data_IF_011620045207
#
_entry.id   IF_011620045207
#
_cell.length_a   1.000
_cell.length_b   1.000
_cell.length_c   1.000
_cell.angle_alpha   90.00
_cell.angle_beta   90.00
_cell.angle_gamma   90.00
#
_symmetry.space_group_name_H-M   'P 1'
#
loop_
_entity.id
_entity.type
_entity.pdbx_description
1 polymer ?
#
# COMPACT_ATOMS: atom_id res chain seq x y z
N UNK A 1 21.54 -20.25 5.98
CA UNK A 1 22.01 -18.78 6.53
C UNK A 1 21.93 -17.68 5.56
N UNK A 2 20.54 -17.36 5.88
CA UNK A 2 20.20 -16.53 4.29
C UNK A 2 20.34 -15.19 4.83
N UNK A 3 20.82 -14.37 4.32
CA UNK A 3 20.39 -12.56 4.44
C UNK A 3 19.29 -12.02 4.39
N UNK A 4 18.69 -12.25 5.73
CA UNK A 4 17.20 -11.40 5.92
C UNK A 4 17.59 -9.69 6.45
N UNK A 5 18.74 -10.02 6.45
CA UNK A 5 19.31 -8.12 6.91
C UNK A 5 19.74 -7.29 5.47
N UNK A 6 18.72 -6.57 5.04
CA UNK A 6 19.15 -6.00 3.71
C UNK A 6 18.30 -4.69 4.02
N UNK A 7 17.78 -4.52 5.62
CA UNK A 7 16.69 -3.42 5.56
C UNK A 7 16.82 -2.75 7.18
N UNK A 8 17.86 -3.09 7.67
CA UNK A 8 17.91 -2.28 8.96
C UNK A 8 19.02 -1.08 9.06
N UNK A 9 18.11 -0.27 8.65
CA UNK A 9 18.67 0.98 9.21
C UNK A 9 18.89 1.44 10.43
N UNK A 10 20.34 1.86 10.93
CA UNK A 10 20.75 1.99 12.41
C UNK A 10 20.16 3.38 12.93
N UNK A 11 19.28 3.15 13.83
CA UNK A 11 19.02 4.86 14.61
C UNK A 11 19.50 6.05 14.31
N UNK A 12 20.72 5.69 14.00
CA UNK A 12 21.86 7.01 13.79
C UNK A 12 21.81 7.26 12.24
N UNK A 13 21.46 6.37 11.08
CA UNK A 13 21.43 7.03 9.79
C UNK A 13 21.01 8.01 9.68
N UNK A 14 21.40 9.15 9.16
CA UNK A 14 21.08 10.16 8.62
C UNK A 14 20.17 10.21 7.83
N UNK A 15 19.04 11.12 8.13
CA UNK A 15 18.04 11.17 6.52
C UNK A 15 18.39 11.61 5.56
N UNK A 16 19.41 10.36 5.00
CA UNK A 16 19.59 11.33 3.47
C UNK A 16 18.57 11.21 2.21
N UNK A 17 17.44 11.87 2.17
CA UNK A 17 16.67 12.07 1.37
C UNK A 17 17.51 12.38 0.12
N UNK A 18 16.94 11.07 -0.55
CA UNK A 18 17.58 10.96 -2.49
C UNK A 18 17.26 12.66 -3.19
N UNK A 19 18.34 13.25 -3.34
CA UNK A 19 18.42 14.53 -4.24
C UNK A 19 18.02 14.39 -5.43
N UNK A 20 16.97 14.24 -6.12
CA UNK A 20 16.42 14.30 -7.60
C UNK A 20 16.46 15.94 -7.87
N UNK A 21 17.30 16.50 -8.84
CA UNK A 21 17.16 18.24 -9.21
C UNK A 21 15.65 19.01 -8.80
N UNK A 22 16.00 19.89 -8.32
CA UNK A 22 15.55 20.98 -8.27
C UNK A 22 14.43 21.69 -7.28
N UNK A 23 15.05 21.65 -5.96
CA UNK A 23 14.22 22.06 -4.86
C UNK A 23 14.82 21.85 -3.64
N UNK A 24 15.92 22.10 -2.79
CA UNK A 24 15.88 21.72 -1.26
C UNK A 24 14.79 21.88 -0.52
N UNK A 25 13.52 21.54 -0.51
CA UNK A 25 12.04 22.05 0.51
C UNK A 25 12.74 21.53 1.61
N UNK A 26 13.31 22.43 2.64
CA UNK A 26 14.11 22.90 3.87
C UNK A 26 12.38 22.44 4.22
N UNK A 27 12.78 21.32 5.22
CA UNK A 27 11.23 20.75 6.45
C UNK A 27 11.22 21.96 7.34
N UNK A 28 9.55 22.41 7.17
CA UNK A 28 9.21 23.31 8.30
C UNK A 28 9.57 22.64 9.58
N UNK A 29 9.43 24.12 10.47
CA UNK A 29 9.38 23.88 11.43
C UNK A 29 8.84 22.99 12.47
N UNK A 30 7.56 22.52 11.98
CA UNK A 30 6.29 21.34 12.31
C UNK A 30 6.93 20.66 12.00
N UNK A 31 7.79 19.92 10.87
CA UNK A 31 8.07 19.09 10.26
C UNK A 31 8.99 18.21 10.96
N UNK A 32 9.76 19.48 11.33
CA UNK A 32 11.50 19.01 12.58
C UNK A 32 10.72 18.58 14.06
N UNK A 33 9.50 18.89 14.70
CA UNK A 33 9.18 18.22 15.48
C UNK A 33 9.19 16.92 15.17
N UNK A 34 9.02 16.56 14.16
CA UNK A 34 8.56 14.84 14.58
C UNK A 34 10.03 14.17 14.42
N UNK A 35 10.48 12.59 14.71
CA UNK A 35 11.25 11.66 14.51
C UNK A 35 10.50 10.65 13.82
N UNK A 36 11.09 10.77 12.38
CA UNK A 36 10.82 9.82 11.17
C UNK A 36 11.33 8.56 11.08
N UNK A 37 10.83 7.29 10.66
CA UNK A 37 11.42 6.61 10.08
C UNK A 37 10.53 6.20 9.08
N UNK A 38 11.18 5.20 8.16
CA UNK A 38 10.47 4.73 6.84
C UNK A 38 9.93 3.39 6.84
N UNK A 39 8.33 3.35 6.57
CA UNK A 39 7.62 2.51 6.16
C UNK A 39 6.82 2.54 4.97
N UNK A 40 6.56 1.37 4.74
CA UNK A 40 6.06 0.40 3.70
C UNK A 40 4.25 0.12 4.27
N UNK A 41 3.74 0.60 5.58
CA UNK A 41 2.61 0.16 5.56
C UNK A 41 1.45 1.18 4.45
N UNK A 42 0.30 0.89 4.08
CA UNK A 42 -0.30 1.41 3.54
C UNK A 42 -1.01 2.33 4.63
N UNK A 43 -1.17 3.88 4.30
CA UNK A 43 -1.65 4.82 5.16
C UNK A 43 -2.34 6.31 4.32
N UNK A 44 -2.84 6.86 5.09
CA UNK A 44 -2.79 8.40 4.12
C UNK A 44 -2.11 9.39 4.87
N UNK A 45 -1.67 10.17 3.96
CA UNK A 45 -0.89 11.50 4.31
C UNK A 45 -1.50 12.17 4.76
N UNK A 46 -0.63 12.79 5.87
CA UNK A 46 -1.17 13.99 6.92
C UNK A 46 -1.26 15.58 6.21
N UNK A 47 -0.59 15.75 5.30
CA UNK A 47 -0.57 16.82 4.56
C UNK A 47 -1.50 17.47 3.54
N UNK A 48 -1.26 15.90 2.27
CA UNK A 48 -2.36 15.96 1.10
C UNK A 48 -2.71 15.08 1.20
N UNK A 49 -4.06 14.39 2.72
CA UNK A 49 -4.63 13.34 3.19
C UNK A 49 -4.95 12.43 1.44
N UNK A 50 -3.72 11.67 0.88
CA UNK A 50 -3.98 10.83 -0.23
C UNK A 50 -3.05 10.05 0.24
N UNK A 51 -3.46 8.87 -0.48
CA UNK A 51 -2.94 7.54 0.22
C UNK A 51 -1.36 7.14 -0.26
N UNK A 52 -1.00 6.69 0.75
CA UNK A 52 0.56 6.04 0.05
C UNK A 52 0.61 4.83 0.42
N UNK A 53 1.05 4.17 -0.37
CA UNK A 53 0.82 2.30 -0.57
C UNK A 53 2.21 2.09 -0.86
N UNK A 54 3.38 2.58 -0.96
CA UNK A 54 4.61 1.89 -0.48
C UNK A 54 5.50 2.69 -0.28
N UNK A 55 6.21 4.02 0.01
CA UNK A 55 7.22 4.70 0.38
C UNK A 55 6.79 5.81 1.56
N UNK A 56 6.09 5.37 2.67
CA UNK A 56 5.76 6.56 3.61
C UNK A 56 7.15 6.98 4.75
N UNK A 57 6.71 8.45 5.37
CA UNK A 57 7.38 8.52 6.45
C UNK A 57 5.94 8.05 7.36
N UNK A 58 6.92 7.47 8.66
CA UNK A 58 5.97 7.51 9.64
C UNK A 58 6.16 8.29 10.84
N UNK A 59 6.22 9.12 11.72
CA UNK A 59 6.45 9.38 13.02
C UNK A 59 6.63 8.17 14.43
N UNK A 60 7.77 7.78 14.77
CA UNK A 60 7.93 7.22 15.95
C UNK A 60 7.15 7.26 17.21
N UNK A 61 6.98 9.16 17.64
CA UNK A 61 6.58 9.23 18.55
C UNK A 61 5.01 9.32 18.61
N UNK A 62 4.66 9.94 17.64
CA UNK A 62 2.70 10.41 17.16
C UNK A 62 2.25 9.28 16.33
N UNK A 63 3.14 8.59 15.21
CA UNK A 63 2.49 7.42 14.76
C UNK A 63 1.91 8.19 13.49
N UNK A 64 1.99 9.95 13.44
CA UNK A 64 1.36 10.58 11.94
C UNK A 64 2.38 10.19 11.11
N UNK A 65 1.39 9.95 9.49
CA UNK A 65 2.42 9.28 8.43
C UNK A 65 2.44 10.18 6.91
N UNK A 66 3.15 10.41 6.26
CA UNK A 66 3.33 11.67 5.62
C UNK A 66 3.94 10.60 4.24
N UNK A 67 3.72 10.94 3.06
CA UNK A 67 4.76 10.77 1.84
C UNK A 67 5.85 11.73 1.98
N UNK A 68 7.03 11.30 1.60
CA UNK A 68 8.47 11.63 1.57
C UNK A 68 8.71 12.87 0.69
N UNK A 69 7.61 13.53 -0.02
CA UNK A 69 7.76 14.59 -0.71
C UNK A 69 6.69 15.50 -0.04
N UNK A 70 6.15 15.23 1.28
CA UNK A 70 5.03 15.84 1.77
C UNK A 70 5.53 15.94 3.13
N UNK A 71 6.29 15.31 3.92
CA UNK A 71 7.01 15.23 4.93
C UNK A 71 7.40 17.03 5.48
N UNK A 72 8.15 17.26 4.38
CA UNK A 72 8.65 18.78 4.50
C UNK A 72 7.90 20.11 4.68
N UNK A 73 6.70 19.95 4.19
CA UNK A 73 5.22 20.63 4.08
C UNK A 73 4.53 20.43 5.16
N UNK A 74 4.44 19.70 6.12
CA UNK A 74 4.07 19.34 7.50
C UNK A 74 3.71 20.69 7.99
N UNK A 75 2.43 20.68 8.63
CA UNK A 75 2.13 22.07 9.46
C UNK A 75 2.07 21.68 10.87
N UNK A 76 1.37 20.38 11.14
CA UNK A 76 1.38 19.82 12.20
C UNK A 76 2.44 19.29 12.82
N UNK A 77 2.24 19.98 14.76
CA UNK A 77 3.43 19.59 15.43
C UNK A 77 3.49 18.34 15.78
N UNK A 78 4.29 17.89 16.11
CA UNK A 78 4.26 16.39 17.32
C UNK A 78 4.41 16.51 18.80
N UNK A 79 3.04 16.14 18.54
CA UNK A 79 2.31 15.64 19.99
C UNK A 79 1.92 14.12 20.53
N UNK A 80 2.85 13.89 21.47
CA UNK A 80 2.57 12.43 22.25
C UNK A 80 1.13 12.17 22.48
N UNK A 81 0.50 12.66 22.69
CA UNK A 81 -0.95 12.30 23.01
C UNK A 81 -1.71 12.11 21.97
N UNK A 82 -1.42 12.15 20.83
CA UNK A 82 -1.57 12.52 19.82
C UNK A 82 -2.53 10.70 19.43
N UNK A 83 -3.96 10.87 18.90
CA UNK A 83 -4.64 9.72 18.46
C UNK A 83 -4.21 8.72 17.60
N UNK A 84 -3.37 9.09 16.88
CA UNK A 84 -2.41 7.96 15.97
C UNK A 84 -1.66 7.25 16.71
N UNK A 85 -0.89 7.51 17.58
CA UNK A 85 -0.08 6.97 18.50
C UNK A 85 -0.60 5.77 19.39
N UNK A 86 -1.88 5.60 19.37
CA UNK A 86 -2.42 4.20 20.09
C UNK A 86 -3.12 3.34 19.31
N UNK A 87 -2.87 3.23 17.60
CA UNK A 87 -3.61 2.67 16.57
C UNK A 87 -4.97 3.34 16.68
N UNK A 88 -5.45 4.39 17.26
CA UNK A 88 -6.58 4.41 17.69
C UNK A 88 -6.69 6.38 16.44
N UNK A 89 -6.34 5.31 15.03
CA UNK A 89 -6.88 6.65 14.02
C UNK A 89 -7.92 6.91 14.17
N UNK A 90 -8.39 7.82 14.14
CA UNK A 90 -10.17 8.10 13.94
C UNK A 90 -10.23 7.55 12.40
N UNK A 91 -11.81 7.16 12.75
CA UNK A 91 -12.14 6.25 11.45
C UNK A 91 -11.96 6.68 9.85
N UNK A 92 -11.73 8.07 9.91
CA UNK A 92 -11.66 8.59 8.77
C UNK A 92 -10.73 8.81 7.83
N UNK A 93 -9.13 8.35 8.94
CA UNK A 93 -8.04 8.45 8.15
C UNK A 93 -7.12 6.53 8.15
N UNK A 94 -8.59 5.98 8.49
CA UNK A 94 -7.88 4.59 8.27
C UNK A 94 -8.09 4.11 7.14
N UNK A 95 -7.73 3.20 6.41
CA UNK A 95 -7.97 2.38 5.15
C UNK A 95 -8.91 1.38 5.45
N UNK A 96 -9.81 1.17 4.56
CA UNK A 96 -10.67 0.18 4.70
C UNK A 96 -10.71 -0.45 4.03
N UNK A 97 -9.68 -0.38 2.86
CA UNK A 97 -9.80 -1.68 1.80
C UNK A 97 -8.19 -2.37 2.16
N UNK A 98 -7.04 -0.56 2.03
CA UNK A 98 -5.95 -1.81 2.20
C UNK A 98 -5.38 -1.69 3.29
N UNK A 99 -4.54 -3.20 3.84
CA UNK A 99 -3.80 -3.60 4.90
C UNK A 99 -5.11 -3.64 6.39
N UNK A 100 -6.13 -4.01 5.69
CA UNK A 100 -7.28 -4.79 6.37
C UNK A 100 -7.21 -6.33 6.01
N UNK A 101 -7.61 -7.11 7.35
CA UNK A 101 -7.52 -8.70 6.64
C UNK A 101 -8.85 -9.15 5.89
N UNK A 102 -8.28 -9.85 4.83
CA UNK A 102 -9.03 -10.54 3.99
C UNK A 102 -10.49 -10.89 4.22
N UNK A 103 -10.41 -11.76 5.26
CA UNK A 103 -11.55 -12.39 6.25
C UNK A 103 -12.42 -11.38 6.61
N UNK A 104 -11.82 -10.08 7.41
CA UNK A 104 -12.92 -9.27 8.00
C UNK A 104 -13.54 -8.08 6.99
N UNK A 105 -12.70 -8.16 6.17
CA UNK A 105 -13.13 -7.19 4.91
C UNK A 105 -14.06 -7.65 4.25
N UNK A 106 -14.09 -9.04 3.55
CA UNK A 106 -15.03 -10.13 2.91
C UNK A 106 -16.44 -10.35 3.72
N UNK A 107 -16.42 -10.67 4.97
CA UNK A 107 -16.98 -10.36 6.02
C UNK A 107 -17.66 -9.11 6.00
N UNK A 108 -17.07 -8.03 6.26
CA UNK A 108 -17.87 -6.79 6.41
C UNK A 108 -18.45 -6.08 5.34
N UNK A 109 -18.59 -6.67 4.08
CA UNK A 109 -19.08 -6.74 3.02
C UNK A 109 -20.23 -7.34 2.43
N UNK A 110 -20.39 -8.17 3.48
CA UNK A 110 -21.48 -9.67 2.62
C UNK A 110 -20.82 -9.91 1.12
N UNK A 111 -19.47 -10.01 0.59
CA UNK A 111 -19.13 -10.79 -0.69
C UNK A 111 -18.21 -12.00 -0.42
N UNK A 112 -17.82 -12.13 -1.15
CA UNK A 112 -16.96 -13.66 -1.78
C UNK A 112 -15.43 -13.76 -2.02
N UNK A 113 -15.46 -12.20 -2.41
CA UNK A 113 -13.93 -11.49 -2.81
C UNK A 113 -14.06 -9.77 -2.79
N UNK A 114 -12.86 -9.69 -2.41
CA UNK A 114 -12.95 -8.07 -2.35
C UNK A 114 -12.77 -6.83 -3.82
N UNK A 115 -13.92 -6.73 -3.26
CA UNK A 115 -14.48 -5.46 -4.90
C UNK A 115 -13.87 -5.31 -5.13
N UNK A 116 -12.75 -4.47 -5.12
CA UNK A 116 -11.21 -4.29 -5.66
C UNK A 116 -10.58 -5.34 -6.76
N UNK A 117 -10.72 -5.93 -6.47
CA UNK A 117 -9.82 -7.35 -6.95
C UNK A 117 -10.96 -7.71 -7.85
N UNK A 118 -11.98 -7.89 -7.58
CA UNK A 118 -13.42 -8.55 -8.70
C UNK A 118 -13.73 -7.15 -10.05
N UNK A 119 -14.03 -6.22 -9.24
CA UNK A 119 -13.90 -4.79 -10.76
C UNK A 119 -12.81 -4.50 -11.32
N UNK A 120 -11.31 -4.68 -10.66
CA UNK A 120 -10.09 -4.77 -11.87
C UNK A 120 -10.02 -5.83 -12.35
N UNK A 121 -10.49 -7.50 -12.35
CA UNK A 121 -10.00 -8.33 -12.92
C UNK A 121 -11.50 -8.66 -14.23
N UNK A 122 -12.78 -7.81 -13.85
CA UNK A 122 -14.21 -8.22 -14.80
C UNK A 122 -13.27 -6.96 -16.14
N UNK A 123 -12.77 -6.09 -15.26
CA UNK A 123 -12.13 -4.80 -17.02
C UNK A 123 -10.54 -5.46 -17.32
N UNK A 124 -10.15 -6.49 -16.79
CA UNK A 124 -9.11 -7.29 -17.42
C UNK A 124 -9.32 -8.17 -18.03
N UNK A 125 -10.23 -8.78 -17.96
CA UNK A 125 -11.22 -9.70 -18.89
C UNK A 125 -11.61 -9.18 -20.12
N UNK A 126 -12.13 -8.13 -20.02
CA UNK A 126 -12.89 -7.29 -21.30
C UNK A 126 -11.61 -7.19 -21.93
N UNK A 127 -10.30 -6.65 -21.76
CA UNK A 127 -9.57 -5.28 -22.43
C UNK A 127 -8.27 -6.22 -22.39
N UNK A 128 -7.76 -6.96 -21.17
CA UNK A 128 -6.99 -6.53 -21.15
C UNK A 128 -5.91 -8.04 -21.62
N UNK A 129 -6.73 -8.85 -22.07
CA UNK A 129 -6.18 -10.34 -22.57
C UNK A 129 -5.15 -9.40 -24.32
N UNK A 130 -5.74 -8.34 -24.30
CA UNK A 130 -4.77 -8.03 -25.90
C UNK A 130 -3.25 -7.03 -25.63
N UNK A 131 -3.16 -6.68 -24.13
CA UNK A 131 -1.95 -6.14 -23.54
C UNK A 131 -1.09 -6.82 -23.11
N UNK A 132 -0.15 -6.64 -23.71
CA UNK A 132 1.36 -7.52 -24.45
C UNK A 132 2.01 -7.18 -22.53
N UNK A 133 2.39 -8.26 -21.97
CA UNK A 133 2.93 -8.34 -20.73
C UNK A 133 2.58 -8.20 -19.59
N UNK A 134 0.67 -8.05 -19.62
CA UNK A 134 -0.29 -8.13 -18.22
C UNK A 134 0.27 -9.27 -17.24
N UNK A 135 0.04 -8.35 -16.11
CA UNK A 135 0.75 -8.99 -14.65
C UNK A 135 2.55 -8.34 -14.55
N UNK A 136 2.92 -9.02 -15.81
CA UNK A 136 4.37 -8.82 -15.35
C UNK A 136 5.15 -7.38 -15.55
N UNK A 137 4.64 -6.51 -16.45
CA UNK A 137 5.01 -5.23 -16.27
C UNK A 137 4.09 -4.42 -15.20
N UNK A 138 5.34 -3.34 -14.76
CA UNK A 138 4.58 -2.17 -13.65
C UNK A 138 3.81 -1.02 -14.41
N UNK A 139 2.46 -1.12 -14.18
CA UNK A 139 1.45 0.30 -14.43
C UNK A 139 2.31 1.87 -13.65
N UNK A 140 1.69 2.70 -14.61
CA UNK A 140 2.05 3.80 -14.08
C UNK A 140 1.54 4.30 -12.43
N UNK A 141 2.71 4.36 -11.52
CA UNK A 141 2.72 4.38 -9.88
C UNK A 141 1.79 5.18 -9.46
N UNK A 142 1.47 6.60 -10.16
CA UNK A 142 1.23 7.18 -9.61
C UNK A 142 -0.74 7.44 -10.01
N UNK A 143 -0.98 6.50 -11.42
CA UNK A 143 -1.99 5.99 -11.72
C UNK A 143 -2.72 4.95 -10.51
N UNK A 144 -1.91 4.09 -10.03
CA UNK A 144 -1.97 3.01 -10.07
C UNK A 144 -2.16 3.33 -8.47
N UNK A 145 -1.96 4.33 -7.45
CA UNK A 145 -2.42 5.67 -6.47
C UNK A 145 -3.78 6.25 -6.27
N UNK A 146 -3.75 6.72 -7.65
CA UNK A 146 -4.95 7.26 -8.28
C UNK A 146 -6.24 6.17 -7.75
N UNK A 147 -6.03 5.32 -8.29
CA UNK A 147 -7.05 4.22 -8.94
C UNK A 147 -7.61 3.66 -6.79
N UNK A 148 -6.82 3.72 -6.35
CA UNK A 148 -6.53 2.88 -5.19
C UNK A 148 -7.56 3.66 -4.27
N UNK A 149 -7.11 5.28 -4.68
CA UNK A 149 -8.04 6.26 -3.61
C UNK A 149 -9.37 6.54 -3.83
N UNK A 150 -9.50 6.70 -5.44
CA UNK A 150 -10.91 5.84 -6.39
C UNK A 150 -12.04 4.40 -5.31
N UNK A 151 -11.14 3.83 -4.52
CA UNK A 151 -11.65 2.54 -4.12
C UNK A 151 -12.02 3.36 -2.79
N UNK A 152 -10.87 3.64 -1.75
CA UNK A 152 -10.95 4.19 -0.83
C UNK A 152 -11.68 5.05 -0.25
N UNK A 153 -12.39 5.80 -1.46
CA UNK A 153 -13.46 7.19 -0.88
C UNK A 153 -14.69 6.62 -1.65
N UNK A 154 -15.06 5.79 -2.08
CA UNK A 154 -16.14 4.99 -2.60
C UNK A 154 -17.03 4.29 -0.85
N UNK A 155 -18.23 4.97 -0.94
CA UNK A 155 -19.15 4.31 -0.09
C UNK A 155 -19.71 3.13 -0.22
N UNK A 156 -18.70 1.97 -0.36
CA UNK A 156 -19.42 0.53 -0.87
C UNK A 156 -19.61 0.30 -2.46
N UNK A 157 -20.22 1.74 -2.83
CA UNK A 157 -20.86 0.89 -4.52
C UNK A 157 -19.74 0.81 -5.49
N UNK A 158 -20.22 -0.20 -6.29
CA UNK A 158 -19.66 -0.81 -7.39
C UNK A 158 -19.27 -0.31 -8.77
N UNK A 159 -19.79 1.61 -8.36
CA UNK A 159 -19.69 2.20 -9.47
C UNK A 159 -18.61 3.21 -9.68
N UNK A 160 -17.76 2.35 -9.74
CA UNK A 160 -16.24 3.13 -9.53
C UNK A 160 -16.01 2.93 -11.72
N UNK A 161 -15.80 4.25 -12.08
CA UNK A 161 -15.76 4.43 -13.80
C UNK A 161 -14.11 3.88 -13.77
N UNK A 162 -13.95 2.23 -14.39
CA UNK A 162 -12.73 1.97 -15.12
C UNK A 162 -12.59 2.09 -16.49
N UNK A 163 -13.57 2.21 -17.25
CA UNK A 163 -13.40 2.00 -18.57
C UNK A 163 -12.64 2.46 -19.55
N UNK A 164 -11.88 3.39 -18.85
CA UNK A 164 -10.47 4.30 -19.82
C UNK A 164 -9.36 4.04 -18.99
N UNK A 165 -8.85 3.31 -17.51
CA UNK A 165 -8.12 2.92 -17.10
C UNK A 165 -6.69 1.95 -17.72
N UNK A 166 -5.98 1.97 -18.37
CA UNK A 166 -5.29 1.15 -19.16
C UNK A 166 -4.74 -0.02 -18.04
N UNK A 167 -4.91 -1.00 -18.84
CA UNK A 167 -5.50 -2.54 -18.44
C UNK A 167 -3.87 -3.04 -17.21
N UNK A 168 -2.56 -2.47 -17.13
CA UNK A 168 -1.64 -2.94 -16.74
C UNK A 168 -1.86 -2.13 -15.16
N UNK A 169 -2.72 -0.66 -15.54
CA UNK A 169 -2.67 0.22 -13.61
C UNK A 169 -3.30 -0.84 -13.01
N UNK A 170 -4.62 -1.47 -13.60
CA UNK A 170 -5.66 -2.59 -13.20
C UNK A 170 -4.88 -3.25 -12.22
N UNK A 171 -4.16 -4.30 -13.45
CA UNK A 171 -3.04 -5.46 -12.80
C UNK A 171 -2.29 -4.73 -11.87
N UNK A 172 -2.02 -3.81 -12.10
CA UNK A 172 -1.15 -3.55 -10.89
C UNK A 172 -1.76 -3.19 -9.38
N UNK A 173 -3.04 -2.76 -9.64
CA UNK A 173 -3.47 -2.21 -7.99
C UNK A 173 -3.83 -3.62 -8.14
N UNK A 174 -4.32 -4.79 -8.58
CA UNK A 174 -4.77 -6.27 -8.13
C UNK A 174 -3.20 -6.99 -7.56
N UNK A 175 -2.10 -7.19 -8.00
CA UNK A 175 -0.64 -6.70 -7.08
C UNK A 175 -0.95 -6.57 -6.60
N UNK A 176 -0.84 -5.10 -6.21
CA UNK A 176 -0.45 -4.39 -5.31
C UNK A 176 -1.55 -4.70 -3.73
N UNK A 177 -2.62 -5.03 -3.70
CA UNK A 177 -3.74 -5.36 -3.07
C UNK A 177 -3.35 -6.54 -2.71
N UNK A 178 -3.26 -7.19 -2.83
CA UNK A 178 -3.11 -8.96 -2.51
C UNK A 178 -1.20 -8.85 -1.73
N UNK A 179 -0.39 -8.15 -1.96
CA UNK A 179 0.36 -7.65 -1.50
C UNK A 179 0.74 -6.98 -0.27
N UNK A 180 -0.67 -6.13 -0.22
CA UNK A 180 -1.13 -5.23 1.55
C UNK A 180 -1.99 -6.07 1.93
N UNK A 181 -2.25 -7.27 2.04
CA UNK A 181 -2.94 -8.14 2.88
C UNK A 181 -1.97 -8.33 4.11
N UNK A 182 -2.36 -7.99 5.94
CA UNK A 182 -1.78 -8.19 6.76
C UNK A 182 -1.04 -9.95 7.14
N UNK A 183 -1.70 -10.73 6.48
CA UNK A 183 -1.46 -12.41 6.28
C UNK A 183 -1.53 -12.52 4.88
N UNK A 184 -0.37 -12.67 3.98
CA UNK A 184 -0.68 -13.20 2.34
C UNK A 184 -1.80 -13.83 2.26
N UNK A 185 -1.94 -14.56 0.71
CA UNK A 185 -3.18 -15.29 0.00
C UNK A 185 -2.68 -16.48 0.49
N UNK A 186 -1.81 -16.97 0.87
CA UNK A 186 -1.57 -18.43 0.71
C UNK A 186 -1.04 -18.80 2.43
N UNK A 187 -1.53 -17.45 3.04
CA UNK A 187 -0.93 -17.67 4.32
C UNK A 187 0.19 -18.14 4.84
N UNK A 188 0.60 -17.32 6.17
CA UNK A 188 1.74 -17.86 6.68
C UNK A 188 1.72 -19.35 7.52
N UNK A 189 0.59 -19.79 7.67
CA UNK A 189 0.27 -21.10 8.05
C UNK A 189 0.51 -22.09 7.46
N UNK A 190 0.10 -22.21 5.95
CA UNK A 190 -0.02 -22.99 4.78
C UNK A 190 0.98 -22.52 3.99
N UNK A 191 2.29 -21.86 4.35
CA UNK A 191 3.61 -21.84 3.41
C UNK A 191 4.50 -22.85 3.42
N UNK A 192 4.39 -23.75 4.72
CA UNK A 192 5.58 -24.96 4.24
C UNK A 192 5.15 -25.91 3.73
N UNK A 193 3.56 -25.94 3.54
CA UNK A 193 2.71 -26.99 2.74
C UNK A 193 2.94 -26.77 1.29
N UNK A 194 2.81 -25.80 1.02
CA UNK A 194 2.85 -24.80 -0.81
C UNK A 194 4.57 -25.30 -0.93
N UNK A 195 5.25 -24.83 0.14
CA UNK A 195 6.91 -24.86 -0.58
C UNK A 195 7.23 -26.51 -0.50
N UNK A 196 6.78 -27.52 0.51
CA UNK A 196 6.81 -28.94 0.39
C UNK A 196 6.71 -29.83 -1.20
N UNK A 197 4.82 -28.91 -1.19
CA UNK A 197 4.29 -29.51 -2.61
C UNK A 197 4.85 -29.18 -3.76
N UNK A 198 5.43 -27.96 -4.04
CA UNK A 198 6.16 -27.36 -4.75
C UNK A 198 8.14 -28.52 -5.17
N UNK A 199 8.22 -28.91 -4.07
CA UNK A 199 9.59 -29.57 -4.25
C UNK A 199 9.12 -30.71 -4.38
N UNK A 200 7.82 -31.78 -4.55
CA UNK A 200 7.20 -32.80 -5.25
C UNK A 200 7.49 -32.59 -6.31
N UNK A 201 8.81 -33.31 -6.66
CA UNK A 201 9.36 -33.13 -8.57
C UNK A 201 8.47 -34.84 -8.87
N UNK A 202 7.29 -34.96 -8.95
CA UNK A 202 6.46 -35.38 -9.56
C UNK A 202 5.91 -34.71 -11.18
N UNK A 203 7.21 -34.78 -11.84
CA UNK A 203 6.49 -34.08 -13.32
C UNK A 203 6.02 -35.20 -13.58
N UNK A 204 5.07 -36.08 -13.70
CA UNK A 204 4.92 -36.97 -14.26
C UNK A 204 3.37 -36.21 -15.22
N UNK A 205 3.40 -36.15 -16.30
CA UNK A 205 2.33 -36.20 -17.53
C UNK A 205 1.15 -34.97 -16.79
N UNK A 206 1.15 -33.83 -18.17
CA UNK A 206 0.43 -33.77 -18.67
C UNK A 206 0.69 -33.35 -20.42
#
# INVERSE_FOLDING_TARGET
>A
MTSYRRNALQPDDPVTLPSRIGEECRPSDAALSHSVQRTVQPCRCMHCDALSLLHSLQCVRCGAQWHKGCYPKSSQWCEESAPWRLGISTNERRTSIFGVALKDYVESEDRKTPRIVELCIDNLQERGMQCKGIYRTCGVKSKVEEICGKFERSDGSDDIPLDDVNPMNLASVVKLYLRKLPDPLLTFEAYDDFVKFGKVSNCHVF
#
